data_IF_893733669812
#
_entry.id   IF_893733669812
#
_cell.length_a   1.000
_cell.length_b   1.000
_cell.length_c   1.000
_cell.angle_alpha   90.00
_cell.angle_beta   90.00
_cell.angle_gamma   90.00
#
_symmetry.space_group_name_H-M   'P 1'
#
loop_
_entity.id
_entity.type
_entity.pdbx_description
1 polymer ?
#
# COMPACT_ATOMS: atom_id res chain seq x y z
N UNK A 1 -5.60 -6.46 3.61
CA UNK A 1 -6.01 -7.71 3.15
C UNK A 1 -7.53 -8.03 3.27
N UNK A 2 -8.22 -8.45 4.53
CA UNK A 2 -9.69 -8.90 4.69
C UNK A 2 -10.60 -7.88 3.93
N UNK A 3 -10.33 -7.08 4.44
CA UNK A 3 -10.77 -5.72 4.01
C UNK A 3 -11.67 -5.81 2.60
N UNK A 4 -10.24 -5.99 1.35
CA UNK A 4 -10.25 -6.00 0.21
C UNK A 4 -10.83 -7.02 -0.54
N UNK A 5 -10.34 -8.51 0.32
CA UNK A 5 -11.54 -9.53 0.20
C UNK A 5 -12.79 -9.65 0.24
N UNK A 6 -13.76 -8.88 1.36
CA UNK A 6 -14.66 -9.17 1.51
C UNK A 6 -15.50 -8.00 0.57
N UNK A 7 -14.80 -6.40 -0.04
CA UNK A 7 -15.45 -5.73 -0.37
C UNK A 7 -14.90 -5.19 -1.71
N UNK A 8 -14.20 -5.87 -2.43
CA UNK A 8 -13.77 -5.63 -3.98
C UNK A 8 -14.26 -6.39 -4.84
N UNK A 9 -15.11 -5.83 -5.59
CA UNK A 9 -16.01 -6.44 -6.88
C UNK A 9 -15.19 -7.59 -7.56
N UNK A 10 -16.43 -8.46 -7.88
CA UNK A 10 -16.08 -9.41 -8.53
C UNK A 10 -14.85 -9.28 -10.17
N UNK A 11 -14.33 -9.83 -10.18
CA UNK A 11 -13.38 -9.49 -11.47
C UNK A 11 -12.17 -8.29 -11.54
N UNK A 12 -12.35 -7.45 -9.85
CA UNK A 12 -11.92 -6.30 -9.87
C UNK A 12 -10.25 -6.11 -10.11
N UNK A 13 -9.58 -5.01 -10.22
CA UNK A 13 -8.54 -4.39 -10.54
C UNK A 13 -8.13 -4.29 -8.97
N UNK A 14 -6.99 -4.41 -8.62
CA UNK A 14 -6.32 -4.25 -7.30
C UNK A 14 -5.21 -3.59 -7.47
N UNK A 15 -4.25 -2.51 -6.99
CA UNK A 15 -2.99 -2.15 -7.27
C UNK A 15 -2.47 -2.26 -5.10
N UNK A 16 -1.39 -2.79 -5.11
CA UNK A 16 -0.68 -2.83 -3.92
C UNK A 16 0.75 -1.63 -4.06
N UNK A 17 0.81 -0.69 -3.71
CA UNK A 17 1.85 0.47 -4.01
C UNK A 17 2.33 -0.36 -2.43
N UNK A 18 3.89 0.06 -2.88
CA UNK A 18 5.15 -0.66 -1.87
C UNK A 18 5.17 -2.37 -1.74
N UNK A 19 5.01 -3.20 -2.63
CA UNK A 19 4.39 -4.25 -2.21
C UNK A 19 6.14 -5.10 -1.62
N UNK A 20 6.78 -4.66 -1.57
CA UNK A 20 8.21 -5.34 -0.61
C UNK A 20 7.93 -6.34 -1.36
N UNK A 21 7.65 -7.42 0.06
CA UNK A 21 8.19 -9.12 -0.73
C UNK A 21 6.61 -10.05 -1.44
N UNK A 22 5.77 -8.66 -1.97
CA UNK A 22 4.51 -9.20 -2.43
C UNK A 22 3.61 -9.82 -0.53
N UNK A 23 3.49 -9.42 -0.13
CA UNK A 23 3.12 -9.76 1.56
C UNK A 23 1.14 -9.44 1.15
N UNK A 24 0.71 -7.92 0.86
CA UNK A 24 -0.83 -7.86 0.63
C UNK A 24 -1.29 -8.51 -0.80
N UNK A 25 -0.42 -7.70 -1.86
CA UNK A 25 -0.71 -8.46 -3.63
C UNK A 25 -1.09 -10.24 -3.54
N UNK A 26 0.13 -10.71 -2.74
CA UNK A 26 -0.11 -11.91 -3.03
C UNK A 26 -0.95 -12.72 -1.94
N UNK A 27 -1.43 -11.87 -0.97
CA UNK A 27 -2.50 -12.40 0.03
C UNK A 27 -4.14 -12.35 -0.80
N UNK A 28 -3.90 -11.22 -1.15
CA UNK A 28 -5.10 -10.66 -1.72
C UNK A 28 -5.71 -12.06 -3.19
N UNK A 29 -4.30 -12.08 -4.10
CA UNK A 29 -4.09 -12.65 -5.16
C UNK A 29 -4.63 -14.17 -4.50
N UNK A 30 -4.37 -15.04 -3.64
CA UNK A 30 -4.92 -16.40 -2.90
C UNK A 30 -5.94 -16.56 -3.07
N UNK A 31 -6.46 -15.35 -2.16
CA UNK A 31 -8.29 -15.56 -1.58
C UNK A 31 -9.00 -14.94 -2.73
N UNK A 32 -8.68 -14.30 -3.72
CA UNK A 32 -9.52 -13.87 -4.62
C UNK A 32 -8.69 -14.18 -6.09
N UNK A 33 -8.65 -15.85 -6.27
CA UNK A 33 -8.34 -15.45 -7.82
C UNK A 33 -9.44 -15.32 -8.61
N UNK A 34 -10.22 -14.73 -8.74
CA UNK A 34 -10.94 -13.55 -9.36
C UNK A 34 -10.78 -12.67 -9.97
N UNK A 35 -9.38 -11.62 -8.96
CA UNK A 35 -8.74 -10.13 -9.04
C UNK A 35 -8.23 -9.98 -9.92
N UNK A 36 -7.20 -9.32 -10.21
CA UNK A 36 -6.21 -8.90 -11.53
C UNK A 36 -5.35 -7.87 -10.34
N UNK A 37 -4.71 -8.36 -9.53
CA UNK A 37 -3.49 -7.74 -8.68
C UNK A 37 -2.35 -7.33 -9.28
N UNK A 38 -2.16 -5.91 -9.40
CA UNK A 38 -1.08 -5.10 -9.70
C UNK A 38 0.21 -4.91 -8.70
N UNK A 39 1.45 -5.04 -8.55
CA UNK A 39 2.19 -5.01 -7.51
C UNK A 39 3.53 -4.30 -7.64
N UNK A 40 3.35 -3.01 -7.03
CA UNK A 40 4.37 -1.58 -7.48
C UNK A 40 5.16 -1.82 -6.47
N UNK A 41 6.79 -1.82 -6.52
CA UNK A 41 7.53 -1.68 -5.96
C UNK A 41 8.60 -0.40 -6.60
N UNK A 42 9.73 -0.04 -5.52
CA UNK A 42 10.59 0.45 -6.13
C UNK A 42 12.06 -0.24 -6.14
N UNK A 43 12.19 -1.00 -4.92
CA UNK A 43 13.77 -1.77 -5.09
C UNK A 43 13.40 -3.32 -6.24
N UNK A 44 14.19 -3.21 -6.99
CA UNK A 44 14.78 -4.42 -7.73
C UNK A 44 14.57 -5.60 -6.86
N UNK A 45 15.44 -5.58 -5.58
CA UNK A 45 15.83 -6.85 -4.74
C UNK A 45 14.42 -7.30 -3.85
N UNK A 46 13.60 -6.28 -3.83
CA UNK A 46 12.38 -6.55 -2.77
C UNK A 46 11.23 -7.40 -4.45
N UNK A 47 11.33 -6.45 -5.41
CA UNK A 47 10.51 -7.31 -7.06
C UNK A 47 11.04 -9.00 -6.94
N UNK A 48 12.67 -8.77 -6.69
CA UNK A 48 12.93 -10.18 -7.00
C UNK A 48 12.31 -11.66 -5.32
N UNK A 49 12.06 -10.96 -4.64
CA UNK A 49 11.54 -11.75 -3.46
C UNK A 49 9.98 -11.51 -4.22
N UNK A 50 9.22 -10.79 -3.89
CA UNK A 50 8.29 -11.01 -4.35
C UNK A 50 7.55 -11.97 -5.79
N UNK A 51 8.47 -11.68 -6.59
CA UNK A 51 8.52 -12.51 -7.63
C UNK A 51 8.60 -14.09 -7.35
N UNK A 52 9.56 -14.32 -6.72
CA UNK A 52 10.07 -15.97 -5.55
C UNK A 52 8.40 -16.36 -5.32
N UNK A 53 7.95 -15.27 -4.30
CA UNK A 53 6.71 -15.66 -3.58
C UNK A 53 5.76 -15.89 -4.29
N UNK A 54 5.47 -14.99 -5.39
CA UNK A 54 4.30 -15.13 -6.52
C UNK A 54 4.73 -16.92 -7.36
N UNK A 55 5.85 -17.24 -7.79
CA UNK A 55 5.64 -18.53 -8.13
C UNK A 55 5.77 -19.31 -7.54
N UNK A 56 6.49 -19.48 -6.21
CA UNK A 56 6.55 -20.66 -4.95
C UNK A 56 4.83 -20.84 -4.97
N UNK A 57 3.32 -20.05 -4.95
CA UNK A 57 2.11 -19.96 -4.49
C UNK A 57 1.61 -20.06 -5.99
N UNK A 58 2.17 -20.20 -7.14
CA UNK A 58 1.50 -20.22 -7.97
C UNK A 58 0.72 -19.42 -8.64
N UNK A 59 0.58 -18.33 -8.49
CA UNK A 59 -0.37 -16.90 -8.63
C UNK A 59 0.20 -16.41 -10.00
N UNK A 60 -1.35 -16.73 -10.99
CA UNK A 60 -1.41 -16.15 -12.05
C UNK A 60 -1.90 -14.81 -12.26
N UNK A 61 -2.70 -14.34 -11.14
CA UNK A 61 -3.65 -13.24 -11.27
C UNK A 61 -2.77 -11.96 -10.59
N UNK A 62 -1.48 -12.36 -10.39
CA UNK A 62 -0.51 -11.42 -9.90
C UNK A 62 0.56 -10.74 -11.03
N UNK A 63 0.78 -9.37 -11.19
CA UNK A 63 1.95 -8.62 -12.24
C UNK A 63 2.54 -8.13 -10.90
N UNK A 64 3.89 -8.00 -11.09
CA UNK A 64 5.01 -7.44 -10.31
C UNK A 64 5.16 -6.18 -11.35
N UNK A 65 5.35 -5.13 -10.48
CA UNK A 65 6.41 -4.39 -11.91
C UNK A 65 7.28 -3.74 -10.97
N UNK A 66 8.67 -3.14 -11.33
CA UNK A 66 9.22 -1.97 -10.93
C UNK A 66 8.95 -0.78 -11.22
N UNK A 67 8.66 0.07 -10.09
CA UNK A 67 7.48 1.57 -9.90
C UNK A 67 8.25 2.27 -9.01
N UNK A 68 8.45 3.47 -9.19
CA UNK A 68 7.64 4.67 -8.50
C UNK A 68 6.93 5.16 -8.29
N UNK A 69 6.10 4.63 -7.51
CA UNK A 69 4.50 4.56 -7.09
C UNK A 69 4.05 3.84 -8.50
N UNK A 70 3.12 4.79 -8.66
CA UNK A 70 2.45 4.66 -10.56
C UNK A 70 2.98 4.80 -11.75
N UNK A 71 4.53 5.32 -11.77
CA UNK A 71 4.67 5.41 -12.78
C UNK A 71 4.92 4.64 -13.78
N UNK A 72 5.26 3.23 -13.33
CA UNK A 72 5.18 1.96 -14.67
C UNK A 72 3.69 1.71 -14.90
N UNK A 73 2.56 2.12 -14.70
CA UNK A 73 1.16 1.52 -14.48
C UNK A 73 0.19 2.46 -15.79
N UNK A 74 -0.80 1.46 -16.00
CA UNK A 74 -1.54 2.37 -16.45
C UNK A 74 -2.67 1.85 -16.50
N UNK A 75 -4.34 2.99 -16.85
CA UNK A 75 -5.43 2.61 -16.55
C UNK A 75 -5.83 2.38 -14.61
N UNK A 76 -6.85 2.50 -14.61
CA UNK A 76 -7.74 2.65 -13.11
C UNK A 76 -7.58 1.23 -12.33
N UNK A 77 -7.75 1.21 -10.89
CA UNK A 77 -8.07 0.38 -10.21
C UNK A 77 -9.42 0.37 -9.20
N UNK A 78 -10.07 -0.71 -8.97
CA UNK A 78 -11.20 -1.10 -7.82
C UNK A 78 -10.58 -0.41 -6.74
N UNK A 79 -9.77 -0.95 -6.28
CA UNK A 79 -8.57 -0.87 -4.94
C UNK A 79 -7.20 -0.70 -5.20
N UNK A 80 -6.58 0.77 -4.18
CA UNK A 80 -5.58 0.25 -4.36
C UNK A 80 -5.36 0.62 -2.83
N UNK A 81 -4.18 -0.46 -2.27
CA UNK A 81 -3.42 -0.44 -1.17
C UNK A 81 -2.11 0.19 -1.00
N UNK A 82 -2.05 0.36 0.29
CA UNK A 82 -0.42 1.07 0.57
C UNK A 82 -0.08 0.48 1.85
N UNK A 83 1.00 -0.40 1.85
CA UNK A 83 1.73 -0.14 2.95
C UNK A 83 3.33 0.12 2.83
N UNK A 84 3.51 2.10 2.68
CA UNK A 84 4.45 2.54 2.23
C UNK A 84 5.63 3.00 3.41
N UNK A 85 6.66 3.37 3.45
CA UNK A 85 7.33 3.55 4.99
C UNK A 85 7.01 5.03 5.23
N UNK A 86 6.82 4.95 6.45
CA UNK A 86 6.02 6.32 7.34
C UNK A 86 6.62 6.45 8.53
N UNK A 87 8.35 6.24 8.89
CA UNK A 87 9.12 6.57 9.52
C UNK A 87 9.68 7.97 9.24
N UNK A 88 9.66 9.10 10.66
CA UNK A 88 10.42 10.10 10.16
C UNK A 88 12.00 9.99 10.18
N UNK A 89 12.81 10.63 9.56
CA UNK A 89 13.76 10.57 8.95
C UNK A 89 15.03 10.25 10.52
N UNK A 90 14.20 11.56 11.25
CA UNK A 90 15.15 11.74 13.24
C UNK A 90 14.50 10.57 13.40
N UNK A 91 13.52 9.76 13.64
CA UNK A 91 12.88 9.09 14.20
C UNK A 91 13.66 7.29 14.07
N UNK A 92 14.33 7.60 12.64
CA UNK A 92 15.26 6.13 12.17
C UNK A 92 15.86 5.93 13.22
N UNK A 93 17.14 6.93 13.85
CA UNK A 93 18.17 6.61 14.72
C UNK A 93 17.38 5.92 16.15
N UNK A 94 16.21 6.24 16.52
CA UNK A 94 15.74 5.70 17.70
C UNK A 94 15.24 4.14 17.09
N UNK A 95 15.17 3.88 16.00
CA UNK A 95 14.24 2.48 15.95
C UNK A 95 15.23 1.30 16.74
N UNK A 96 14.74 0.25 16.89
CA UNK A 96 15.57 -0.70 17.50
C UNK A 96 16.89 -1.25 16.77
N UNK A 97 17.73 -1.82 17.06
CA UNK A 97 18.50 -2.92 16.35
C UNK A 97 18.45 -3.37 15.33
N UNK A 98 17.64 -4.51 15.52
CA UNK A 98 16.86 -5.39 15.02
C UNK A 98 16.28 -5.16 13.61
N UNK A 99 15.12 -4.26 14.16
CA UNK A 99 14.76 -3.52 12.53
C UNK A 99 15.95 -2.78 12.04
N UNK A 100 16.54 -1.81 12.44
CA UNK A 100 17.57 -1.02 11.34
C UNK A 100 18.25 -2.28 10.66
N UNK A 101 19.18 -3.21 11.20
CA UNK A 101 19.60 -4.04 10.88
C UNK A 101 19.33 -4.82 9.83
N UNK A 102 18.11 -5.25 9.73
CA UNK A 102 17.37 -6.46 8.81
C UNK A 102 16.25 -5.89 7.76
N UNK A 103 15.93 -4.36 7.70
CA UNK A 103 15.35 -3.38 7.35
C UNK A 103 16.06 -2.75 6.34
N UNK A 104 15.89 -2.33 4.93
CA UNK A 104 16.69 -1.25 4.25
C UNK A 104 15.70 -0.16 4.77
N UNK A 105 16.88 0.60 5.04
CA UNK A 105 15.97 2.20 5.51
C UNK A 105 15.10 2.93 4.27
N UNK A 106 15.17 2.62 3.33
CA UNK A 106 14.29 2.76 2.25
C UNK A 106 12.69 2.48 1.82
N UNK A 107 12.85 0.89 2.76
CA UNK A 107 11.26 0.74 3.42
C UNK A 107 10.99 1.20 4.93
N UNK A 108 11.65 1.94 5.48
CA UNK A 108 11.11 2.42 6.55
C UNK A 108 10.54 3.93 6.62
N UNK A 109 11.53 5.00 5.82
CA UNK A 109 11.93 6.05 6.19
C UNK A 109 10.83 6.76 4.85
N UNK A 110 10.38 8.05 5.23
CA UNK A 110 9.87 8.85 4.09
C UNK A 110 9.54 10.02 4.55
N UNK A 111 11.12 10.59 4.13
CA UNK A 111 11.22 12.27 4.54
C UNK A 111 11.48 12.64 6.14
N UNK A 112 11.37 14.22 6.16
CA UNK A 112 11.18 14.73 7.66
C UNK A 112 10.49 14.96 8.75
N UNK A 113 9.15 13.97 8.06
CA UNK A 113 8.04 13.77 8.83
C UNK A 113 6.97 12.44 8.58
N UNK A 114 7.82 11.73 7.97
CA UNK A 114 7.35 10.48 7.55
C UNK A 114 6.14 9.63 6.20
N UNK A 115 5.66 11.21 5.78
CA UNK A 115 4.60 11.41 4.93
C UNK A 115 4.89 11.45 3.61
N UNK A 116 6.12 11.86 2.96
CA UNK A 116 6.33 12.54 1.78
C UNK A 116 5.59 11.08 0.96
N UNK A 117 5.97 10.26 0.79
CA UNK A 117 5.16 9.04 0.18
C UNK A 117 3.76 8.61 0.17
N UNK A 118 3.47 8.99 1.24
CA UNK A 118 1.92 8.97 1.54
C UNK A 118 1.20 10.08 0.70
N UNK A 119 1.65 11.53 0.83
CA UNK A 119 1.16 12.45 0.16
C UNK A 119 1.46 12.16 -1.27
N UNK A 120 2.40 11.60 -1.85
CA UNK A 120 2.37 11.45 -3.20
C UNK A 120 1.49 10.44 -3.80
N UNK A 121 0.67 9.24 -2.86
CA UNK A 121 0.34 8.61 -3.43
C UNK A 121 -0.85 8.87 -3.54
N UNK A 122 -1.24 10.03 -2.09
CA UNK A 122 -3.27 10.58 -1.93
C UNK A 122 -3.05 11.92 -3.22
N UNK A 123 -2.16 12.10 -3.26
CA UNK A 123 -2.28 13.03 -4.87
C UNK A 123 -2.47 12.80 -6.02
N UNK A 124 -1.80 11.35 -6.80
CA UNK A 124 -1.61 10.49 -7.36
C UNK A 124 -2.83 9.86 -7.61
N UNK A 125 -3.66 9.15 -6.71
CA UNK A 125 -4.86 7.97 -6.72
C UNK A 125 -5.33 8.42 -7.16
N UNK A 126 -6.49 9.60 -7.06
CA UNK A 126 -7.31 9.59 -7.51
C UNK A 126 -7.61 9.33 -9.16
N UNK A 127 -6.09 9.45 -10.36
CA UNK A 127 -6.28 9.49 -11.46
C UNK A 127 -5.83 7.82 -11.60
N UNK A 128 -5.72 7.55 -10.66
CA UNK A 128 -5.95 6.07 -10.96
C UNK A 128 -6.98 5.08 -10.48
N UNK A 129 -7.89 5.80 -9.57
CA UNK A 129 -8.86 4.95 -9.06
C UNK A 129 -10.22 5.27 -10.15
N UNK A 130 -10.96 4.02 -10.55
CA UNK A 130 -12.25 4.30 -10.54
C UNK A 130 -12.84 4.82 -9.42
N UNK A 131 -14.23 5.71 -10.17
CA UNK A 131 -15.11 5.94 -9.50
C UNK A 131 -15.78 5.57 -8.45
N UNK A 132 -15.71 5.73 -7.66
CA UNK A 132 -16.05 5.04 -6.19
C UNK A 132 -14.95 3.95 -5.64
N UNK A 133 -14.05 3.93 -6.70
CA UNK A 133 -12.61 3.44 -5.82
C UNK A 133 -12.57 3.43 -4.34
N UNK A 134 -11.69 2.95 -3.98
CA UNK A 134 -10.82 2.60 -2.92
C UNK A 134 -9.63 2.80 -2.44
N UNK A 135 -8.99 3.66 -1.52
CA UNK A 135 -7.84 3.88 -1.40
C UNK A 135 -7.97 3.98 0.15
N UNK A 136 -6.99 2.54 0.60
CA UNK A 136 -6.27 2.42 1.67
C UNK A 136 -4.69 2.09 2.11
N UNK A 137 -4.77 2.90 3.01
CA UNK A 137 -3.25 3.43 3.47
C UNK A 137 -3.15 2.75 5.04
N UNK A 138 -1.94 2.09 4.92
CA UNK A 138 -1.38 2.17 6.61
C UNK A 138 -0.40 3.30 6.99
N UNK A 139 -0.42 3.54 8.05
CA UNK A 139 -0.01 4.64 9.29
C UNK A 139 0.45 4.46 10.30
N UNK A 140 1.76 5.23 10.27
CA UNK A 140 2.44 4.98 12.20
C UNK A 140 1.00 5.68 12.88
N UNK A 141 1.08 5.25 13.78
CA UNK A 141 -0.14 5.36 14.54
C UNK A 141 -0.79 7.36 15.26
N UNK A 142 -0.07 7.55 15.26
CA UNK A 142 -0.08 9.19 15.38
C UNK A 142 -0.35 10.34 14.13
N UNK A 143 0.12 9.49 13.15
CA UNK A 143 -0.09 10.14 11.40
C UNK A 143 -1.66 10.56 10.98
N UNK A 144 -2.73 9.73 11.12
CA UNK A 144 -3.93 10.00 10.90
C UNK A 144 -4.45 11.07 11.24
N UNK A 145 -4.60 11.94 12.11
CA UNK A 145 -4.84 13.97 11.96
C UNK A 145 -3.87 14.71 10.85
N UNK A 146 -2.78 14.43 10.12
CA UNK A 146 -2.12 14.92 9.19
C UNK A 146 -2.39 14.37 8.06
N UNK A 147 -2.99 13.34 7.84
CA UNK A 147 -3.32 12.69 6.45
C UNK A 147 -5.18 12.85 6.38
N UNK A 148 -5.50 12.87 6.88
CA UNK A 148 -7.12 13.10 7.14
C UNK A 148 -7.24 14.13 6.07
N UNK A 149 -7.15 15.46 6.29
CA UNK A 149 -7.08 17.09 5.15
C UNK A 149 -6.49 16.31 4.09
N UNK A 150 -5.42 15.47 3.29
CA UNK A 150 -4.87 15.33 2.57
C UNK A 150 -5.73 14.64 1.53
N UNK A 151 -6.84 13.78 2.10
CA UNK A 151 -8.13 13.05 1.42
C UNK A 151 -9.19 14.13 1.18
N UNK A 152 -9.21 15.89 0.65
CA UNK A 152 -9.96 16.17 0.38
C UNK A 152 -11.18 15.73 -0.90
N UNK A 153 -10.40 14.95 -2.00
CA UNK A 153 -11.08 14.29 -3.25
C UNK A 153 -12.00 12.83 -2.54
N UNK A 154 -11.89 12.46 -1.39
CA UNK A 154 -12.20 11.49 -1.09
C UNK A 154 -13.60 11.40 -0.18
N UNK A 155 -14.40 10.36 -0.03
CA UNK A 155 -15.76 10.65 0.65
C UNK A 155 -15.62 9.20 1.75
N UNK A 156 -15.95 9.34 2.72
CA UNK A 156 -16.69 8.06 3.32
C UNK A 156 -14.61 7.34 4.39
N UNK A 157 -14.21 8.53 4.54
CA UNK A 157 -12.91 8.20 5.45
C UNK A 157 -12.89 7.83 6.59
N UNK A 158 -12.28 6.73 6.64
CA UNK A 158 -12.33 6.14 8.38
C UNK A 158 -11.07 5.53 8.50
N UNK A 159 -11.12 5.65 9.78
CA UNK A 159 -9.49 5.44 10.32
C UNK A 159 -9.81 3.94 11.34
N UNK A 160 -9.71 3.08 10.56
CA UNK A 160 -9.56 1.70 11.03
C UNK A 160 -8.31 1.22 12.36
N UNK A 161 -8.87 0.88 13.10
CA UNK A 161 -7.71 -0.01 14.39
C UNK A 161 -7.23 -0.98 14.02
N UNK A 162 -6.10 -1.49 14.12
CA UNK A 162 -5.34 -3.00 14.67
C UNK A 162 -5.83 -3.38 16.20
N UNK A 163 -5.35 -4.61 16.05
CA UNK A 163 -5.49 -6.12 16.84
C UNK A 163 -5.04 -5.18 18.37
N UNK A 164 -4.01 -4.46 18.01
CA UNK A 164 -4.01 -3.92 19.45
C UNK A 164 -4.69 -2.58 19.51
N UNK A 165 -5.43 -1.98 19.11
CA UNK A 165 -6.02 -1.04 19.62
C UNK A 165 -5.80 0.69 18.87
N UNK A 166 -4.45 0.63 17.82
CA UNK A 166 -4.16 1.69 17.65
C UNK A 166 -4.47 1.80 16.31
N UNK A 167 -4.52 3.48 16.01
CA UNK A 167 -5.55 3.78 14.63
C UNK A 167 -3.88 2.99 13.43
N UNK A 168 -4.50 2.36 12.97
CA UNK A 168 -3.56 1.78 11.63
C UNK A 168 -3.53 2.22 10.43
N UNK A 169 -4.86 2.06 10.00
CA UNK A 169 -5.17 2.47 8.57
C UNK A 169 -6.21 3.20 8.06
N UNK A 170 -6.57 4.23 7.40
CA UNK A 170 -7.63 4.40 6.35
C UNK A 170 -7.82 4.41 5.40
N UNK A 171 -9.03 4.22 5.20
CA UNK A 171 -9.92 3.51 4.36
C UNK A 171 -10.80 5.00 3.60
N UNK A 172 -10.61 5.35 2.47
CA UNK A 172 -11.29 6.55 1.55
C UNK A 172 -11.71 6.17 0.54
N UNK A 173 -12.71 6.26 -0.04
CA UNK A 173 -13.79 6.07 -0.97
C UNK A 173 -13.54 7.52 -2.25
N UNK A 174 -13.03 7.17 -3.22
CA UNK A 174 -12.88 8.69 -4.64
C UNK A 174 -14.71 8.91 -4.99
N UNK A 175 -14.64 10.09 -4.49
CA UNK A 175 -16.05 10.88 -5.34
C UNK A 175 -16.40 10.66 -6.21
#
# INVERSE_FOLDING_TARGET
VEWICRHAPHGARVCDLGTGSGAIALAVAYERPDVKVIALEISPDAVAIAERNRQRYQLNNVTIAISDLFAAVTGRFDVIAANLPYIADDEYETLQLEVKNYEPRLALTSGEDGLELIRRAIAEAPDYLNPGGFLILELGESQAPAVLPLLDKFKDRKIIKDYSGHNRHIHAQLQ
#
